data_IF_011620201382
#
_entry.id   IF_011620201382
#
_cell.length_a   1.000
_cell.length_b   1.000
_cell.length_c   1.000
_cell.angle_alpha   90.00
_cell.angle_beta   90.00
_cell.angle_gamma   90.00
#
_symmetry.space_group_name_H-M   'P 1'
#
loop_
_entity.id
_entity.type
_entity.pdbx_description
1 polymer ?
#
# COMPACT_ATOMS: atom_id res chain seq x y z
N UNK A 1 50.34 -13.46 11.67
CA UNK A 1 50.06 -12.67 12.69
C UNK A 1 48.72 -12.19 12.47
N UNK A 2 47.90 -12.62 13.39
CA UNK A 2 46.39 -12.52 13.72
C UNK A 2 46.13 -10.71 13.53
N UNK A 3 45.11 -10.55 12.36
CA UNK A 3 44.29 -9.30 12.38
C UNK A 3 43.22 -8.93 13.55
N UNK A 4 43.98 -8.41 14.82
CA UNK A 4 43.09 -7.95 15.38
C UNK A 4 42.18 -6.81 14.99
N UNK A 5 40.83 -7.73 14.54
CA UNK A 5 39.58 -6.54 14.06
C UNK A 5 39.72 -5.45 15.47
N UNK A 6 39.89 -4.26 15.11
CA UNK A 6 39.46 -3.44 16.24
C UNK A 6 37.76 -3.40 16.42
N UNK A 7 37.45 -3.85 17.42
CA UNK A 7 36.01 -4.31 18.16
C UNK A 7 35.35 -2.69 18.57
N UNK A 8 35.92 -1.66 17.55
CA UNK A 8 35.71 -0.21 18.34
C UNK A 8 34.90 1.03 17.11
N UNK A 9 34.91 0.60 15.92
CA UNK A 9 34.06 1.17 15.17
C UNK A 9 32.69 0.79 14.14
N UNK A 10 32.15 -0.07 14.65
CA UNK A 10 31.01 -0.85 14.35
C UNK A 10 30.06 -0.38 15.28
N UNK A 11 29.89 -0.35 16.16
CA UNK A 11 29.05 0.10 16.95
C UNK A 11 28.94 1.77 17.15
N UNK A 12 29.14 2.75 16.57
CA UNK A 12 28.67 3.75 16.81
C UNK A 12 28.22 5.04 15.32
N UNK A 13 27.56 4.32 14.43
CA UNK A 13 26.82 4.64 13.61
C UNK A 13 25.43 4.29 12.93
N UNK A 14 24.73 3.88 14.31
CA UNK A 14 23.19 3.36 14.10
C UNK A 14 22.63 4.30 15.35
N UNK A 15 21.49 4.94 14.67
CA UNK A 15 20.48 5.41 15.59
C UNK A 15 20.58 5.79 16.66
N UNK A 16 21.36 7.11 16.87
CA UNK A 16 21.09 7.51 18.84
C UNK A 16 19.61 8.32 18.91
N UNK A 17 18.81 7.12 19.92
CA UNK A 17 18.06 8.11 20.02
C UNK A 17 18.14 8.96 21.13
N UNK A 18 17.11 10.22 21.01
CA UNK A 18 16.84 11.34 21.42
C UNK A 18 16.68 11.34 23.42
N UNK A 19 15.83 10.29 22.79
CA UNK A 19 16.05 9.67 24.74
C UNK A 19 16.67 8.07 24.76
N UNK A 20 17.72 8.43 25.61
CA UNK A 20 18.14 6.88 25.46
C UNK A 20 17.24 5.48 26.16
N UNK A 21 16.39 6.01 26.88
CA UNK A 21 14.96 5.22 27.62
C UNK A 21 14.15 5.09 26.61
N UNK A 22 13.68 5.51 25.61
CA UNK A 22 12.49 5.46 24.67
C UNK A 22 13.50 4.53 23.24
N UNK A 23 13.11 2.99 23.18
CA UNK A 23 13.08 2.29 22.06
C UNK A 23 12.47 2.72 20.44
N UNK A 24 13.05 2.05 19.72
CA UNK A 24 12.25 1.77 18.49
C UNK A 24 11.34 1.17 18.67
N UNK A 25 11.57 0.02 19.51
CA UNK A 25 10.18 -0.75 19.99
C UNK A 25 8.97 0.02 20.71
N UNK A 26 9.08 1.21 21.55
CA UNK A 26 8.55 2.08 22.26
C UNK A 26 7.94 2.55 21.04
N UNK A 27 8.49 3.31 20.28
CA UNK A 27 7.84 4.07 19.05
C UNK A 27 6.92 3.15 18.11
N UNK A 28 7.10 2.04 17.49
CA UNK A 28 6.50 0.78 17.43
C UNK A 28 5.23 0.66 18.17
N UNK A 29 5.27 0.42 19.57
CA UNK A 29 4.15 0.08 20.02
C UNK A 29 3.54 1.16 20.37
N UNK A 30 3.59 2.90 20.57
CA UNK A 30 2.79 4.22 20.32
C UNK A 30 2.15 4.00 19.14
N UNK A 31 2.71 3.88 18.33
CA UNK A 31 1.90 3.79 16.75
C UNK A 31 1.14 2.83 16.61
N UNK A 32 1.34 2.05 16.90
CA UNK A 32 0.43 0.63 16.63
C UNK A 32 -0.97 1.18 17.89
N UNK A 33 -0.26 1.53 18.75
CA UNK A 33 -1.63 1.90 20.36
C UNK A 33 -2.44 3.15 19.35
N UNK A 34 -1.91 4.13 18.72
CA UNK A 34 -2.53 5.66 18.05
C UNK A 34 -3.48 4.65 17.27
N UNK A 35 -2.66 3.97 15.68
CA UNK A 35 -3.44 3.43 14.65
C UNK A 35 -4.71 2.56 15.17
N UNK A 36 -4.75 1.68 16.22
CA UNK A 36 -5.83 0.77 16.95
C UNK A 36 -7.18 1.51 17.70
N UNK A 37 -6.32 2.48 18.43
CA UNK A 37 -7.31 3.41 19.11
C UNK A 37 -8.10 4.76 18.79
N UNK A 38 -7.45 5.27 17.85
CA UNK A 38 -7.57 6.47 17.47
C UNK A 38 -8.03 6.50 15.74
N UNK A 39 -7.37 6.01 14.95
CA UNK A 39 -7.82 5.59 13.65
C UNK A 39 -8.59 4.81 12.96
N UNK A 40 -9.05 4.03 13.92
CA UNK A 40 -10.15 3.08 13.32
C UNK A 40 -11.68 3.09 13.90
N UNK A 41 -12.09 2.99 12.70
CA UNK A 41 -14.28 2.94 13.03
C UNK A 41 -14.03 1.38 12.26
N UNK A 42 -15.78 1.22 11.82
CA UNK A 42 -16.10 0.29 11.28
C UNK A 42 -16.99 0.76 10.12
N UNK A 43 -16.85 -0.69 8.69
CA UNK A 43 -17.23 -0.13 7.87
C UNK A 43 -17.51 -1.70 7.45
N UNK A 44 -19.29 -1.42 7.05
CA UNK A 44 -19.65 -3.57 6.77
C UNK A 44 -19.26 -4.28 7.62
N UNK A 45 -18.95 -4.26 8.38
CA UNK A 45 -18.83 -5.04 9.83
C UNK A 45 -17.13 -5.43 10.17
N UNK A 46 -16.79 -4.84 8.84
CA UNK A 46 -14.95 -4.80 8.85
C UNK A 46 -14.59 -3.21 9.72
N UNK A 47 -12.50 -3.91 10.37
CA UNK A 47 -12.11 -2.81 10.67
C UNK A 47 -11.57 -1.64 9.61
N UNK A 48 -11.92 -0.40 9.20
CA UNK A 48 -11.38 0.45 8.35
C UNK A 48 -10.81 1.74 8.59
N UNK A 49 -9.72 2.29 8.32
CA UNK A 49 -9.44 3.53 8.31
C UNK A 49 -10.67 4.37 8.74
N UNK A 50 -10.57 5.61 9.95
CA UNK A 50 -11.69 6.81 9.62
C UNK A 50 -11.12 7.48 8.88
N UNK A 51 -9.72 8.19 8.39
CA UNK A 51 -9.30 8.51 7.87
C UNK A 51 -7.67 8.52 7.06
N UNK A 52 -7.18 8.92 5.88
CA UNK A 52 -6.19 8.83 5.60
C UNK A 52 -5.59 10.03 6.16
N UNK A 53 -6.00 11.17 6.62
CA UNK A 53 -4.81 11.94 7.54
C UNK A 53 -6.12 12.64 8.85
N UNK A 54 -5.14 12.50 9.75
CA UNK A 54 -5.83 12.85 10.88
C UNK A 54 -4.91 13.91 11.57
N UNK A 55 -4.92 14.46 12.51
CA UNK A 55 -4.47 15.03 13.83
C UNK A 55 -3.48 14.23 14.94
N UNK A 56 -3.20 14.66 15.89
CA UNK A 56 -2.50 13.86 17.12
C UNK A 56 -3.84 13.10 17.67
N UNK A 57 -5.02 13.55 17.63
CA UNK A 57 -6.14 12.92 18.30
C UNK A 57 -6.85 11.87 17.49
N UNK A 58 -6.69 11.98 16.41
CA UNK A 58 -7.44 11.09 15.07
C UNK A 58 -8.53 11.80 14.68
N UNK A 59 -8.37 12.50 14.88
CA UNK A 59 -9.81 13.45 14.07
C UNK A 59 -9.36 14.04 12.46
N UNK A 60 -9.78 13.46 11.70
CA UNK A 60 -10.02 13.85 10.44
C UNK A 60 -9.97 15.06 9.83
N UNK A 61 -8.98 15.11 9.18
CA UNK A 61 -8.83 16.81 8.76
C UNK A 61 -9.15 17.25 7.23
N UNK A 62 -10.43 17.39 6.83
CA UNK A 62 -11.32 17.37 5.70
C UNK A 62 -10.38 18.59 5.22
N UNK A 63 -9.78 19.33 5.36
CA UNK A 63 -8.83 20.71 4.87
C UNK A 63 -7.84 19.72 3.66
N UNK A 64 -7.45 18.79 4.16
CA UNK A 64 -5.95 18.17 3.47
C UNK A 64 -7.15 17.18 1.83
N UNK A 65 -6.02 16.80 1.14
CA UNK A 65 -6.95 15.99 -0.11
C UNK A 65 -6.84 14.53 0.50
N UNK A 66 -6.33 14.08 1.72
CA UNK A 66 -6.75 13.22 2.09
C UNK A 66 -7.63 12.53 3.44
N UNK A 67 -8.06 13.98 3.92
CA UNK A 67 -9.00 13.58 5.30
C UNK A 67 -10.02 13.02 5.06
N UNK A 68 -10.89 13.14 3.79
CA UNK A 68 -11.88 12.07 3.93
C UNK A 68 -11.98 11.21 3.28
N UNK A 69 -10.38 10.52 2.87
CA UNK A 69 -9.96 9.35 2.54
C UNK A 69 -9.81 8.36 2.84
N UNK A 70 -10.55 6.80 2.92
CA UNK A 70 -9.67 5.69 3.30
C UNK A 70 -9.76 4.77 1.82
N UNK A 71 -8.91 3.75 2.20
CA UNK A 71 -8.87 2.72 1.19
C UNK A 71 -7.46 1.80 1.05
N UNK A 72 -7.38 1.01 -0.18
CA UNK A 72 -6.32 0.25 -0.30
C UNK A 72 -5.11 1.00 -1.31
N UNK A 73 -5.53 2.43 -1.70
CA UNK A 73 -4.65 3.05 -2.65
C UNK A 73 -3.28 3.66 -1.73
N UNK A 74 -2.13 4.00 -2.38
CA UNK A 74 -0.74 4.59 -1.84
C UNK A 74 -0.68 5.20 -0.71
N UNK A 75 -1.90 6.26 -0.44
CA UNK A 75 -1.52 7.14 0.50
C UNK A 75 -3.03 6.20 1.68
N UNK A 76 -4.28 5.51 1.44
CA UNK A 76 -4.82 4.92 2.33
C UNK A 76 -4.33 4.02 2.99
N UNK A 77 -3.19 3.11 2.14
CA UNK A 77 -2.70 1.72 2.29
C UNK A 77 -3.56 0.75 3.58
N UNK A 78 -4.87 0.53 3.15
CA UNK A 78 -5.00 -0.21 4.61
C UNK A 78 -4.36 -1.95 4.59
N UNK A 79 -3.95 -2.51 3.21
CA UNK A 79 -3.58 -3.77 3.29
C UNK A 79 -2.13 -3.78 3.91
N UNK A 80 -1.01 -2.52 3.17
CA UNK A 80 -0.17 -2.64 3.61
C UNK A 80 -0.15 -2.19 5.49
N UNK A 81 -0.89 -1.54 5.90
CA UNK A 81 -1.17 -1.41 7.66
C UNK A 81 -1.49 -2.62 8.23
N UNK A 82 -2.72 -3.69 7.61
CA UNK A 82 -2.80 -4.57 8.16
C UNK A 82 -1.83 -5.82 7.93
N UNK A 83 -1.11 -5.72 6.97
CA UNK A 83 0.43 -6.60 6.89
C UNK A 83 1.33 -6.09 8.15
N UNK A 84 1.31 -4.68 8.67
CA UNK A 84 2.39 -4.56 9.69
C UNK A 84 2.08 -4.90 11.25
N UNK A 85 0.80 -4.83 10.88
CA UNK A 85 -0.12 -5.14 12.09
C UNK A 85 -0.22 -6.69 12.26
N UNK A 86 0.01 -7.30 11.36
CA UNK A 86 -0.14 -8.87 11.74
C UNK A 86 1.25 -9.31 11.29
N UNK A 87 1.80 -9.24 11.14
CA UNK A 87 3.46 -9.23 11.03
C UNK A 87 4.33 -9.12 12.92
N UNK A 88 3.99 -7.63 12.97
CA UNK A 88 4.18 -7.53 14.61
C UNK A 88 3.15 -8.21 15.90
N UNK A 89 2.42 -9.01 15.18
CA UNK A 89 1.16 -9.61 15.85
C UNK A 89 2.11 -10.76 16.31
N UNK A 90 2.29 -12.04 14.75
CA UNK A 90 2.92 -12.38 15.10
C UNK A 90 4.39 -12.82 15.97
N UNK A 91 5.39 -11.64 15.82
CA UNK A 91 6.43 -11.50 16.08
C UNK A 91 6.31 -11.23 18.13
N UNK A 92 5.23 -10.94 18.37
CA UNK A 92 5.21 -10.19 20.10
C UNK A 92 3.71 -11.37 20.28
N UNK A 93 3.74 -12.16 19.28
CA UNK A 93 2.16 -12.97 19.69
C UNK A 93 0.82 -12.65 20.81
N UNK A 94 0.64 -10.92 19.68
CA UNK A 94 -0.56 -10.68 20.16
C UNK A 94 -1.72 -10.45 19.60
N UNK A 95 -2.77 -11.20 19.65
CA UNK A 95 -4.09 -12.01 19.11
C UNK A 95 -4.95 -10.84 19.23
N UNK A 96 -4.94 -9.54 19.88
CA UNK A 96 -5.80 -8.68 19.46
C UNK A 96 -4.90 -7.96 18.12
N UNK A 97 -4.04 -7.29 18.01
CA UNK A 97 -3.71 -6.88 16.45
C UNK A 97 -3.40 -7.58 15.62
N UNK A 98 -3.22 -9.47 16.18
CA UNK A 98 -4.18 -10.07 14.68
C UNK A 98 -5.32 -10.23 14.60
N UNK A 99 -6.09 -10.00 15.16
CA UNK A 99 -7.80 -10.29 15.36
C UNK A 99 -8.06 -8.59 14.31
N UNK A 100 -7.10 -7.67 14.66
CA UNK A 100 -7.72 -5.99 14.24
C UNK A 100 -6.99 -6.47 12.53
N UNK A 101 -5.49 -6.87 12.18
CA UNK A 101 -5.47 -6.50 10.92
C UNK A 101 -5.77 -7.80 10.51
N UNK A 102 -6.49 -8.66 10.75
CA UNK A 102 -7.41 -9.75 9.87
C UNK A 102 -8.81 -8.71 9.52
N UNK A 103 -9.32 -8.18 10.25
CA UNK A 103 -10.83 -7.17 9.64
C UNK A 103 -10.23 -5.97 8.99
N UNK A 104 -9.41 -5.97 9.09
CA UNK A 104 -8.41 -4.47 7.79
C UNK A 104 -8.76 -4.87 6.37
N UNK A 105 -8.29 -6.22 6.83
CA UNK A 105 -7.57 -7.45 5.41
C UNK A 105 -9.22 -7.81 4.57
N UNK A 106 -10.06 -8.28 5.42
CA UNK A 106 -11.71 -8.19 4.86
C UNK A 106 -12.41 -6.90 4.33
N UNK A 107 -12.07 -5.47 5.38
CA UNK A 107 -12.09 -4.84 4.68
C UNK A 107 -11.43 -4.48 3.25
N UNK A 108 -10.11 -4.65 3.29
CA UNK A 108 -9.91 -4.12 1.77
C UNK A 108 -10.01 -5.06 0.88
N UNK A 109 -10.45 -6.40 1.16
CA UNK A 109 -10.82 -7.51 0.12
C UNK A 109 -12.86 -7.20 -0.71
N UNK A 110 -13.49 -6.91 0.90
CA UNK A 110 -14.54 -7.11 0.57
C UNK A 110 -15.69 -5.03 0.49
N UNK A 111 -14.26 -4.25 0.94
CA UNK A 111 -14.68 -2.82 0.91
C UNK A 111 -14.78 -2.32 -0.94
N UNK A 112 -14.98 -3.26 -2.22
CA UNK A 112 -15.26 -2.54 -3.26
C UNK A 112 -13.97 -1.89 -3.83
N UNK A 113 -12.77 -1.82 -3.19
CA UNK A 113 -11.63 -1.31 -4.02
C UNK A 113 -11.20 -2.51 -5.38
N UNK A 114 -10.89 -3.74 -4.91
CA UNK A 114 -10.73 -4.45 -6.34
C UNK A 114 -11.68 -4.92 -7.10
N UNK A 115 -11.62 -4.58 -8.29
CA UNK A 115 -12.58 -4.90 -9.42
C UNK A 115 -12.62 -6.40 -10.13
N UNK A 116 -13.67 -7.52 -10.41
CA UNK A 116 -13.36 -8.34 -10.75
C UNK A 116 -12.21 -8.69 -12.04
N UNK A 117 -12.48 -7.73 -13.18
CA UNK A 117 -11.39 -8.01 -14.42
C UNK A 117 -9.95 -7.46 -13.50
N UNK A 118 -9.43 -7.34 -12.44
CA UNK A 118 -8.17 -6.72 -11.93
C UNK A 118 -7.35 -5.34 -11.78
N UNK A 119 -8.68 -4.79 -12.17
CA UNK A 119 -8.34 -3.37 -11.97
C UNK A 119 -8.88 -2.84 -10.57
N UNK A 120 -8.17 -1.23 -10.35
CA UNK A 120 -8.25 -0.66 -8.64
C UNK A 120 -9.25 0.21 -8.92
N UNK A 121 -10.03 0.63 -8.09
CA UNK A 121 -10.57 1.92 -7.83
C UNK A 121 -10.06 2.17 -6.09
N UNK A 122 -8.53 2.50 -6.02
CA UNK A 122 -8.56 2.12 -4.38
C UNK A 122 -8.43 3.21 -3.23
N UNK A 123 -9.42 4.16 -3.97
CA UNK A 123 -10.01 5.46 -2.50
C UNK A 123 -11.07 5.54 -2.58
N UNK A 124 -12.11 5.67 -1.27
CA UNK A 124 -12.96 5.57 -0.92
C UNK A 124 -12.97 6.95 -0.47
N UNK A 125 -14.33 7.65 -0.28
CA UNK A 125 -14.64 9.29 -0.55
C UNK A 125 -15.25 8.70 0.92
N UNK A 126 -15.15 8.83 1.98
CA UNK A 126 -15.86 8.39 3.41
C UNK A 126 -17.61 9.07 3.52
N UNK A 127 -17.26 10.43 2.94
CA UNK A 127 -18.50 11.08 3.19
C UNK A 127 -19.93 10.38 2.45
N UNK A 128 -19.13 10.59 1.24
CA UNK A 128 -20.26 9.96 -0.46
C UNK A 128 -20.50 8.84 -0.68
N UNK A 129 -19.67 7.66 0.16
CA UNK A 129 -19.02 6.22 -0.05
C UNK A 129 -19.02 6.15 -1.37
N UNK A 130 -18.37 7.31 -2.98
CA UNK A 130 -17.77 6.97 -3.87
C UNK A 130 -16.48 6.71 -4.13
N UNK A 131 -15.93 5.77 -4.82
CA UNK A 131 -14.72 5.10 -5.24
C UNK A 131 -14.17 5.88 -6.47
N UNK A 132 -12.74 6.34 -6.16
CA UNK A 132 -11.71 7.07 -7.22
C UNK A 132 -10.56 6.06 -7.27
N UNK A 133 -10.15 6.39 -8.57
CA UNK A 133 -8.88 5.84 -9.06
C UNK A 133 -7.29 6.69 -8.60
N UNK A 134 -8.04 7.53 -7.89
CA UNK A 134 -6.74 8.40 -7.19
C UNK A 134 -6.99 9.51 -6.22
N UNK A 135 -6.14 10.17 -5.58
CA UNK A 135 -6.17 10.35 -4.16
C UNK A 135 -6.95 11.66 -4.25
N UNK A 136 -7.33 12.54 -5.49
CA UNK A 136 -7.61 14.04 -5.45
C UNK A 136 -9.35 13.51 -5.29
N UNK A 137 -9.66 12.46 -5.40
CA UNK A 137 -11.52 11.98 -5.23
C UNK A 137 -12.26 13.31 -5.86
N UNK A 138 -12.36 13.69 -6.59
CA UNK A 138 -13.18 14.07 -7.54
C UNK A 138 -13.33 14.18 -8.92
N UNK A 139 -14.75 13.93 -9.41
CA UNK A 139 -14.76 13.97 -10.90
C UNK A 139 -14.27 14.15 -11.82
N UNK A 140 -13.88 15.63 -11.84
CA UNK A 140 -13.07 15.98 -12.76
C UNK A 140 -11.75 15.34 -12.85
N UNK A 141 -11.26 14.87 -11.87
CA UNK A 141 -9.57 14.11 -12.19
C UNK A 141 -9.75 12.86 -11.96
N UNK A 142 -10.56 12.36 -12.10
CA UNK A 142 -10.77 10.91 -11.93
C UNK A 142 -10.60 10.24 -12.99
N UNK A 143 -9.27 10.69 -13.92
CA UNK A 143 -9.03 10.38 -15.38
C UNK A 143 -7.87 9.24 -14.99
N UNK A 144 -7.12 9.09 -13.79
CA UNK A 144 -5.64 8.62 -13.66
C UNK A 144 -5.58 7.48 -12.51
N UNK A 145 -5.13 6.93 -12.97
CA UNK A 145 -4.30 6.03 -11.29
C UNK A 145 -2.49 5.85 -11.65
N UNK A 146 -1.98 5.58 -10.82
CA UNK A 146 -0.33 5.24 -10.35
C UNK A 146 -0.48 3.71 -10.35
N UNK A 147 -0.14 3.25 -11.57
CA UNK A 147 0.27 1.75 -12.19
C UNK A 147 1.66 1.23 -10.69
N UNK A 148 2.37 1.75 -10.69
CA UNK A 148 3.40 1.57 -9.39
C UNK A 148 2.65 1.17 -8.55
N UNK A 149 1.95 2.32 -7.84
CA UNK A 149 1.09 2.45 -6.65
C UNK A 149 0.48 1.09 -6.38
N UNK A 150 -0.31 0.59 -7.37
CA UNK A 150 -1.36 -0.47 -7.85
C UNK A 150 -0.28 -1.64 -7.47
N UNK A 151 0.92 -1.36 -8.19
CA UNK A 151 1.83 -2.92 -8.06
C UNK A 151 2.31 -3.32 -7.12
N UNK A 152 2.31 -2.07 -5.87
CA UNK A 152 2.78 -2.28 -4.58
C UNK A 152 1.55 -2.80 -3.65
N UNK A 153 0.42 -2.50 -4.08
CA UNK A 153 -0.83 -3.38 -3.30
C UNK A 153 -0.71 -4.80 -3.36
N UNK A 154 -0.31 -4.63 -5.10
CA UNK A 154 -0.13 -6.40 -5.23
C UNK A 154 0.71 -7.21 -4.36
N UNK A 155 1.63 -6.53 -4.28
CA UNK A 155 3.08 -6.93 -3.09
C UNK A 155 2.58 -7.16 -1.79
N UNK A 156 1.86 -5.74 -1.30
CA UNK A 156 1.46 -6.23 -0.37
C UNK A 156 -0.08 -7.65 0.03
N UNK A 157 -0.56 -7.84 -0.40
CA UNK A 157 -2.02 -8.28 -0.74
C UNK A 157 -0.98 -10.16 -0.89
N UNK A 158 0.36 -10.12 -1.29
CA UNK A 158 1.21 -11.15 -1.08
C UNK A 158 1.64 -11.68 -0.15
N UNK A 159 2.42 -10.22 0.60
CA UNK A 159 2.70 -10.27 1.81
C UNK A 159 1.86 -10.77 3.55
N UNK A 160 0.18 -9.95 3.21
CA UNK A 160 -0.11 -10.09 3.80
C UNK A 160 -0.79 -11.52 3.84
N UNK A 161 -1.01 -12.16 3.06
CA UNK A 161 -1.50 -13.66 2.80
C UNK A 161 -0.06 -15.04 3.26
N UNK A 162 1.20 -14.64 3.55
CA UNK A 162 1.95 -14.84 4.46
C UNK A 162 1.35 -15.12 5.62
N UNK A 163 1.02 -14.47 6.18
CA UNK A 163 0.60 -13.75 8.11
C UNK A 163 -0.71 -14.64 8.10
N UNK A 164 -1.78 -14.22 6.88
CA UNK A 164 -3.29 -15.93 7.27
C UNK A 164 -3.22 -16.92 7.13
N UNK A 165 -4.28 -17.52 7.38
CA UNK A 165 -4.62 -18.97 6.92
C UNK A 165 -5.70 -19.22 6.19
N UNK A 166 -5.87 -20.24 5.55
CA UNK A 166 -7.19 -20.61 5.20
C UNK A 166 -7.92 -19.93 3.79
N UNK A 167 -9.10 -19.11 3.63
CA UNK A 167 -9.36 -18.84 3.04
C UNK A 167 -9.72 -17.37 2.55
N UNK A 168 -8.98 -16.73 3.36
CA UNK A 168 -8.50 -15.34 3.53
C UNK A 168 -7.33 -15.46 2.56
N UNK A 169 -6.19 -16.10 3.20
CA UNK A 169 -4.80 -16.53 2.13
C UNK A 169 -5.27 -16.68 0.97
N UNK A 170 -6.08 -17.57 0.53
CA UNK A 170 -6.52 -17.65 -0.40
C UNK A 170 -7.11 -16.42 -1.66
N UNK A 171 -7.77 -15.97 -1.05
CA UNK A 171 -8.47 -14.60 -1.33
C UNK A 171 -7.73 -13.51 -1.53
N UNK A 172 -6.54 -13.32 -0.98
CA UNK A 172 -5.14 -12.56 -1.07
C UNK A 172 -4.44 -12.59 -2.16
N UNK A 173 -4.33 -14.19 -1.87
CA UNK A 173 -3.57 -14.47 -3.17
C UNK A 173 -4.10 -14.29 -4.81
N UNK A 174 -5.52 -15.00 -5.14
CA UNK A 174 -6.00 -14.76 -5.76
C UNK A 174 -6.38 -12.94 -6.02
N UNK A 175 -6.84 -12.05 -5.51
CA UNK A 175 -6.61 -10.60 -5.58
C UNK A 175 -5.11 -10.49 -5.80
N UNK A 176 -4.21 -10.45 -5.81
CA UNK A 176 -2.83 -9.92 -5.74
C UNK A 176 -2.46 -10.98 -7.33
N UNK A 177 -3.07 -11.88 -7.51
CA UNK A 177 -2.84 -12.45 -8.98
C UNK A 177 -3.67 -11.47 -9.97
N UNK A 178 -5.06 -11.40 -9.84
CA UNK A 178 -5.74 -10.74 -10.42
C UNK A 178 -5.99 -9.32 -10.77
N UNK A 179 -4.90 -8.44 -10.08
CA UNK A 179 -4.40 -7.37 -10.32
C UNK A 179 -3.13 -7.04 -11.07
N UNK A 180 -2.30 -8.45 -10.82
CA UNK A 180 -0.57 -8.47 -11.10
C UNK A 180 -1.12 -8.71 -12.53
N UNK A 181 -1.89 -9.50 -13.47
CA UNK A 181 -2.52 -9.92 -14.70
C UNK A 181 -3.07 -9.07 -14.87
N UNK A 182 -3.94 -7.98 -14.49
CA UNK A 182 -4.83 -6.49 -15.42
C UNK A 182 -3.59 -5.50 -15.89
N UNK A 183 -2.49 -5.32 -14.44
CA UNK A 183 -0.99 -4.58 -14.86
C UNK A 183 -0.27 -5.02 -15.95
N UNK A 184 0.31 -6.45 -15.88
CA UNK A 184 1.04 -7.08 -16.92
C UNK A 184 0.17 -6.54 -18.20
N UNK A 185 -1.22 -6.82 -18.36
CA UNK A 185 -1.60 -6.91 -19.77
C UNK A 185 -2.55 -5.33 -20.61
N UNK A 186 -2.44 -4.66 -19.29
CA UNK A 186 -3.16 -3.52 -20.19
C UNK A 186 -2.11 -2.15 -19.55
N UNK A 187 -0.59 -2.03 -18.74
CA UNK A 187 -0.10 -1.10 -18.83
C UNK A 187 1.91 -1.44 -19.34
N UNK A 188 1.51 -0.65 -20.73
CA UNK A 188 2.74 -0.62 -21.58
C UNK A 188 3.96 0.46 -20.76
N UNK A 189 4.94 0.06 -21.26
CA UNK A 189 6.44 0.92 -21.09
C UNK A 189 6.21 1.80 -22.05
N UNK A 190 6.92 3.23 -21.95
CA UNK A 190 7.37 4.18 -22.06
C UNK A 190 8.14 3.70 -23.81
N UNK A 191 8.64 4.89 -24.70
CA UNK A 191 9.65 4.57 -25.57
C UNK A 191 11.04 4.62 -24.83
N UNK A 192 11.09 4.98 -23.66
CA UNK A 192 12.70 4.88 -23.06
C UNK A 192 13.03 3.78 -22.19
N UNK A 193 11.78 2.42 -22.07
CA UNK A 193 11.39 1.29 -21.39
C UNK A 193 11.14 1.13 -19.92
N UNK A 194 11.26 2.63 -19.41
CA UNK A 194 10.24 3.10 -17.95
C UNK A 194 8.71 2.70 -17.88
N UNK A 195 8.43 2.45 -16.92
CA UNK A 195 6.54 2.62 -16.82
C UNK A 195 6.07 3.59 -15.96
N UNK A 196 5.36 4.34 -17.23
CA UNK A 196 4.67 5.58 -16.95
C UNK A 196 4.13 5.85 -15.47
N UNK A 197 3.95 7.08 -14.67
CA UNK A 197 3.52 7.13 -13.62
C UNK A 197 2.26 7.14 -13.28
N UNK A 198 1.57 8.00 -14.16
CA UNK A 198 0.14 7.59 -14.21
C UNK A 198 -0.42 6.77 -15.73
N UNK A 199 -1.44 6.05 -15.34
CA UNK A 199 -2.16 5.24 -16.54
C UNK A 199 -3.78 6.14 -16.51
N UNK A 200 -4.51 6.02 -17.44
CA UNK A 200 -5.56 6.18 -17.51
C UNK A 200 -6.37 4.77 -16.99
N UNK A 201 -7.78 4.82 -16.92
CA UNK A 201 -8.27 3.60 -16.48
C UNK A 201 -8.07 2.53 -17.30
N UNK A 202 -7.81 2.90 -18.41
CA UNK A 202 -8.35 1.70 -19.44
C UNK A 202 -6.17 0.99 -19.50
N UNK A 203 -5.39 1.36 -18.68
CA UNK A 203 -3.86 0.96 -18.91
C UNK A 203 -2.55 1.87 -19.71
N UNK A 204 -3.70 2.81 -20.10
CA UNK A 204 -3.01 3.74 -21.43
C UNK A 204 -2.30 4.67 -20.78
N UNK A 205 -1.01 5.03 -21.11
CA UNK A 205 -0.61 6.15 -20.33
C UNK A 205 -1.12 8.08 -20.24
N UNK A 206 -0.87 8.26 -19.42
CA UNK A 206 -1.55 9.41 -19.04
C UNK A 206 -0.34 10.52 -18.31
N UNK A 207 -0.11 11.34 -19.46
CA UNK A 207 1.94 12.14 -19.44
C UNK A 207 0.93 13.49 -18.97
N UNK A 208 0.39 13.74 -18.21
CA UNK A 208 0.19 15.18 -17.33
C UNK A 208 -0.05 14.97 -15.89
N UNK A 209 0.04 16.40 -14.93
CA UNK A 209 0.25 16.44 -13.83
C UNK A 209 -0.91 15.90 -13.37
N UNK A 210 -1.22 15.58 -12.01
CA UNK A 210 -2.40 15.08 -11.04
C UNK A 210 -3.45 15.75 -11.78
N UNK A 211 -3.71 17.30 -11.57
CA UNK A 211 -4.94 18.26 -12.37
C UNK A 211 -4.96 18.16 -13.45
N UNK A 212 -3.92 17.61 -14.23
CA UNK A 212 -3.81 17.49 -16.01
C UNK A 212 -3.87 18.76 -16.63
N UNK A 213 -3.29 19.76 -15.93
CA UNK A 213 -3.17 20.99 -16.70
C UNK A 213 -1.68 21.44 -17.12
N UNK A 214 -0.77 20.26 -16.95
CA UNK A 214 0.58 20.95 -17.59
C UNK A 214 0.85 19.16 -17.81
N UNK A 215 2.16 19.19 -18.94
CA UNK A 215 2.84 17.81 -18.48
C UNK A 215 3.66 17.74 -17.14
N UNK A 216 3.90 16.24 -17.12
CA UNK A 216 3.99 16.01 -15.82
C UNK A 216 6.06 15.57 -16.48
N UNK A 217 6.29 16.28 -15.84
CA UNK A 217 7.72 16.38 -15.68
C UNK A 217 8.78 14.67 -15.88
N UNK A 218 7.89 14.00 -14.75
CA UNK A 218 8.58 13.09 -14.27
C UNK A 218 7.56 11.76 -14.40
N UNK A 219 6.70 12.07 -15.64
CA UNK A 219 5.61 11.04 -16.20
C UNK A 219 6.38 9.79 -16.71
N UNK A 220 8.10 9.64 -17.41
CA UNK A 220 8.31 8.46 -17.82
C UNK A 220 9.55 8.45 -17.12
N UNK A 221 10.11 8.59 -15.89
CA UNK A 221 10.74 8.45 -15.12
C UNK A 221 10.96 8.31 -13.80
N UNK A 222 9.86 8.26 -13.34
CA UNK A 222 9.10 8.04 -12.08
C UNK A 222 9.60 6.62 -11.47
N UNK A 223 10.42 6.56 -10.20
CA UNK A 223 10.40 5.32 -9.12
C UNK A 223 9.42 4.44 -9.02
N UNK A 224 8.34 5.16 -9.44
CA UNK A 224 7.14 4.18 -8.78
C UNK A 224 7.00 3.18 -10.09
N UNK A 225 7.42 3.12 -10.90
CA UNK A 225 7.81 2.15 -11.95
C UNK A 225 8.28 1.19 -11.55
N UNK A 226 9.03 1.16 -10.46
CA UNK A 226 10.04 0.07 -9.89
C UNK A 226 9.17 -0.74 -9.29
N UNK A 227 8.36 -0.84 -8.86
CA UNK A 227 7.37 -1.08 -7.93
C UNK A 227 6.51 -2.61 -9.15
N UNK A 228 6.62 -2.39 -10.25
CA UNK A 228 5.93 -3.03 -11.14
C UNK A 228 7.04 -4.28 -11.24
N UNK A 229 8.61 -3.11 -12.08
CA UNK A 229 9.51 -4.86 -11.66
C UNK A 229 9.40 -5.63 -10.53
N UNK A 230 9.17 -5.07 -9.23
CA UNK A 230 9.55 -5.68 -7.78
C UNK A 230 8.18 -6.97 -8.34
N UNK A 231 7.28 -6.34 -8.33
CA UNK A 231 6.08 -7.26 -8.55
C UNK A 231 6.10 -8.56 -9.76
N UNK A 232 6.80 -8.03 -10.64
CA UNK A 232 7.05 -9.13 -11.40
C UNK A 232 8.38 -10.32 -10.92
N UNK A 233 9.07 -9.64 -10.25
CA UNK A 233 10.18 -11.04 -9.78
C UNK A 233 9.64 -11.34 -8.83
N UNK A 234 8.69 -10.79 -7.84
CA UNK A 234 8.14 -11.67 -6.64
C UNK A 234 7.33 -12.81 -7.50
N UNK A 235 6.23 -12.25 -8.41
CA UNK A 235 5.58 -13.23 -8.88
C UNK A 235 6.34 -14.63 -9.48
N UNK A 236 7.63 -13.76 -10.35
CA UNK A 236 8.70 -15.36 -10.58
C UNK A 236 9.04 -16.40 -9.64
N UNK A 237 9.64 -15.05 -8.85
CA UNK A 237 10.19 -16.22 -7.28
C UNK A 237 9.27 -16.58 -6.67
N UNK A 238 8.34 -16.79 -6.68
CA UNK A 238 6.80 -16.99 -5.65
C UNK A 238 6.54 -18.28 -6.95
N UNK A 239 7.10 -19.12 -8.40
CA UNK A 239 6.60 -19.57 -9.02
C UNK A 239 4.64 -19.49 -9.74
N UNK A 240 4.43 -18.03 -9.33
CA UNK A 240 2.82 -18.01 -9.58
C UNK A 240 2.74 -17.46 -11.52
N UNK A 241 3.82 -16.57 -12.04
CA UNK A 241 3.66 -15.88 -12.85
C UNK A 241 5.73 -16.69 -13.81
N UNK A 242 5.93 -16.85 -14.92
CA UNK A 242 7.15 -16.44 -15.20
C UNK A 242 7.46 -15.40 -16.16
N UNK A 243 8.26 -14.37 -15.95
CA UNK A 243 8.04 -12.70 -16.05
C UNK A 243 9.78 -12.61 -17.10
N UNK A 244 10.65 -13.83 -17.10
CA UNK A 244 11.68 -13.74 -17.82
C UNK A 244 12.18 -13.88 -18.87
N UNK A 245 10.72 -14.31 -19.76
CA UNK A 245 10.19 -15.07 -21.44
C UNK A 245 9.97 -13.98 -21.94
N UNK A 246 9.09 -12.66 -21.70
CA UNK A 246 8.76 -11.47 -22.42
C UNK A 246 9.11 -10.13 -22.10
#
# INVERSE_FOLDING_TARGET
MPFKLKDTIMQKRFYRAADPDYSILDSVKDSLRFTTRRCLTTYNGNLCANSTFVDPEGIPQPWHEFGELEGVGWASNAVGGAYELLWFARVFKDQRLRAIGTSVLYHALEGGFFQDDGALKPYRDIPTDKRYYNYLHTDRFDTWFCPGSSAYIALQLLWASDEVDGSLRDQLRGTALRVADWLWKNVGRCDNGWYPRRCKPDGSSFDHTAYGDAKDRQFDHSGDGTFLLWLWTELTRRGYRDCLQE
#
